data_IF_587925761738
#
_entry.id   IF_587925761738
#
_cell.length_a   1.000
_cell.length_b   1.000
_cell.length_c   1.000
_cell.angle_alpha   90.00
_cell.angle_beta   90.00
_cell.angle_gamma   90.00
#
_symmetry.space_group_name_H-M   'P 1'
#
loop_
_entity.id
_entity.type
_entity.pdbx_description
1 polymer ?
#
# COMPACT_ATOMS: atom_id res chain seq x y z
N UNK A 1 -8.51 10.03 -9.09
CA UNK A 1 -9.37 10.63 -7.49
C UNK A 1 -9.41 9.24 -7.14
N UNK A 2 -9.25 8.43 -6.12
CA UNK A 2 -9.01 7.16 -5.14
C UNK A 2 -10.29 6.94 -4.26
N UNK A 3 -10.92 7.90 -3.77
CA UNK A 3 -11.82 8.07 -2.37
C UNK A 3 -13.24 7.33 -3.19
N UNK A 4 -13.74 7.27 -3.86
CA UNK A 4 -14.97 6.71 -4.35
C UNK A 4 -15.05 5.41 -4.37
N UNK A 5 -13.83 4.68 -5.00
CA UNK A 5 -13.19 3.10 -5.04
C UNK A 5 -13.30 2.55 -3.27
N UNK A 6 -12.46 3.67 -2.65
CA UNK A 6 -12.40 3.19 -1.26
C UNK A 6 -13.55 2.45 -0.78
N UNK A 7 -14.65 3.99 -1.15
CA UNK A 7 -15.72 3.90 -0.18
C UNK A 7 -16.65 2.84 -0.18
N UNK A 8 -16.20 2.60 -1.82
CA UNK A 8 -17.10 1.38 -1.84
C UNK A 8 -16.76 -0.24 -1.77
N UNK A 9 -15.33 -0.12 -1.60
CA UNK A 9 -14.51 -1.42 -0.64
C UNK A 9 -14.08 -1.47 0.54
N UNK A 10 -14.24 -0.52 1.39
CA UNK A 10 -14.16 -0.25 2.55
C UNK A 10 -14.69 -1.24 3.87
N UNK A 11 -15.04 -2.39 3.53
CA UNK A 11 -16.46 -3.20 4.08
C UNK A 11 -17.01 -2.41 5.28
N UNK A 12 -17.73 -1.56 5.47
CA UNK A 12 -17.79 -0.80 6.73
C UNK A 12 -16.76 0.14 7.89
N UNK A 13 -15.63 0.45 7.13
CA UNK A 13 -14.51 0.87 7.73
C UNK A 13 -14.92 2.67 7.21
N UNK A 14 -14.32 3.11 8.09
CA UNK A 14 -14.41 4.57 7.70
C UNK A 14 -13.01 5.09 6.65
N UNK A 15 -13.21 5.80 5.93
CA UNK A 15 -13.11 6.32 4.87
C UNK A 15 -12.46 7.68 5.01
N UNK A 16 -11.41 8.03 5.53
CA UNK A 16 -11.05 9.52 5.79
C UNK A 16 -10.28 10.36 4.34
N UNK A 17 -10.76 11.07 3.86
CA UNK A 17 -10.27 12.28 2.76
C UNK A 17 -9.13 12.67 3.17
N UNK A 18 -7.89 12.76 2.73
CA UNK A 18 -6.49 13.37 2.80
C UNK A 18 -6.70 14.35 1.54
N UNK A 19 -6.58 15.76 1.78
CA UNK A 19 -6.75 16.60 0.47
C UNK A 19 -5.28 16.64 -0.22
N UNK A 20 -5.21 16.72 -1.74
CA UNK A 20 -4.14 16.91 -2.09
C UNK A 20 -3.98 18.39 -1.80
N UNK A 21 -2.82 18.57 -1.32
CA UNK A 21 -2.07 20.26 -0.83
C UNK A 21 -0.78 20.61 -0.79
N UNK A 22 -0.11 21.62 -0.67
CA UNK A 22 0.77 21.52 0.03
C UNK A 22 1.59 21.06 1.02
N UNK A 23 2.75 21.72 1.01
CA UNK A 23 3.43 21.00 2.31
C UNK A 23 2.76 20.69 3.58
N UNK A 24 2.62 22.40 4.05
CA UNK A 24 2.25 23.17 5.55
C UNK A 24 0.85 22.31 6.03
N UNK A 25 -0.04 22.91 4.69
CA UNK A 25 -1.31 22.10 5.17
C UNK A 25 -1.63 20.54 5.16
N UNK A 26 -0.70 19.72 4.04
CA UNK A 26 -0.16 18.21 4.51
C UNK A 26 -0.07 18.10 5.90
N UNK A 27 1.02 18.70 6.71
CA UNK A 27 1.29 18.05 7.89
C UNK A 27 0.31 18.67 9.18
N UNK A 28 -0.29 20.05 8.83
CA UNK A 28 -1.90 20.02 9.48
C UNK A 28 -2.71 19.33 9.46
N UNK A 29 -3.17 19.03 8.24
CA UNK A 29 -3.63 17.61 7.93
C UNK A 29 -3.81 16.40 8.98
N UNK A 30 -2.57 15.98 8.45
CA UNK A 30 -1.97 14.65 8.92
C UNK A 30 -2.19 14.90 10.58
N UNK A 31 -1.61 16.28 11.32
CA UNK A 31 -2.20 15.83 12.92
C UNK A 31 -3.35 15.98 13.45
N UNK A 32 -4.43 16.58 12.33
CA UNK A 32 -5.46 16.65 12.82
C UNK A 32 -6.29 15.59 12.79
N UNK A 33 -6.02 14.62 11.77
CA UNK A 33 -6.21 13.19 11.55
C UNK A 33 -6.08 12.37 12.72
N UNK A 34 -4.41 12.30 13.09
CA UNK A 34 -3.69 11.73 14.47
C UNK A 34 -4.75 12.06 15.56
N UNK A 35 -4.88 13.05 15.68
CA UNK A 35 -5.75 13.77 16.91
C UNK A 35 -7.04 13.28 17.31
N UNK A 36 -7.89 13.15 16.31
CA UNK A 36 -9.28 12.75 15.86
C UNK A 36 -9.38 11.10 16.16
N UNK A 37 -8.51 10.76 15.32
CA UNK A 37 -8.39 9.07 15.27
C UNK A 37 -7.80 8.90 16.45
N UNK A 38 -6.72 8.84 16.89
CA UNK A 38 -5.85 8.61 17.87
C UNK A 38 -5.67 6.82 17.68
N UNK A 39 -4.99 6.82 16.55
CA UNK A 39 -4.67 5.33 16.14
C UNK A 39 -3.71 4.44 17.05
N UNK A 40 -3.71 3.47 17.41
CA UNK A 40 -2.72 2.87 17.73
C UNK A 40 -1.46 2.22 17.15
N UNK A 41 -2.18 1.91 15.22
CA UNK A 41 -0.83 1.26 14.49
C UNK A 41 -1.59 2.19 13.53
N UNK A 42 -0.34 2.76 12.23
CA UNK A 42 -0.39 2.68 11.05
C UNK A 42 -0.04 1.71 10.11
N UNK A 43 -0.92 1.40 9.50
CA UNK A 43 -0.28 0.66 8.13
C UNK A 43 -0.40 1.21 6.87
N UNK A 44 0.51 0.82 6.05
CA UNK A 44 0.44 1.51 4.59
C UNK A 44 0.46 0.45 3.37
N UNK A 45 0.21 0.21 2.55
CA UNK A 45 0.17 -0.66 1.67
C UNK A 45 0.47 0.07 -0.05
N UNK A 46 1.49 -0.39 -0.97
CA UNK A 46 1.59 0.55 -1.93
C UNK A 46 1.35 1.71 -1.82
N UNK A 47 1.79 2.74 -1.03
CA UNK A 47 1.43 3.71 -1.33
C UNK A 47 2.57 4.25 -1.12
N UNK A 48 2.84 5.46 -2.67
CA UNK A 48 4.06 6.41 -2.32
C UNK A 48 4.60 7.12 -0.96
N UNK A 49 5.58 7.38 -1.06
CA UNK A 49 6.42 7.85 0.11
C UNK A 49 7.05 9.22 -0.98
N UNK A 50 7.39 10.38 -0.07
CA UNK A 50 7.95 11.41 -0.71
C UNK A 50 9.65 11.00 -0.63
N UNK A 51 10.30 11.50 -1.77
CA UNK A 51 11.18 12.01 -2.02
C UNK A 51 12.26 12.77 -0.87
N UNK A 52 13.89 13.10 -0.45
CA UNK A 52 14.19 13.64 0.16
C UNK A 52 13.64 15.55 -0.31
N UNK A 53 12.99 15.49 -1.43
CA UNK A 53 13.40 16.82 -1.87
C UNK A 53 11.42 17.00 -2.13
N UNK A 54 11.01 16.28 -1.39
CA UNK A 54 9.35 16.03 -1.18
C UNK A 54 8.80 16.13 -2.22
N UNK A 55 8.84 15.26 -3.09
CA UNK A 55 8.59 14.70 -4.40
C UNK A 55 8.13 13.53 -4.30
N UNK A 56 6.80 12.94 -5.26
CA UNK A 56 6.52 11.72 -5.52
C UNK A 56 6.66 11.71 -6.92
N UNK A 57 7.07 10.60 -6.77
CA UNK A 57 8.17 9.73 -8.01
C UNK A 57 7.05 8.26 -8.59
N UNK A 58 7.00 8.04 -9.41
CA UNK A 58 7.08 6.87 -9.67
C UNK A 58 8.06 6.06 -10.32
N UNK A 59 7.98 4.37 -10.49
CA UNK A 59 9.23 3.62 -11.30
C UNK A 59 9.63 4.25 -12.52
N UNK A 60 9.07 5.40 -12.97
CA UNK A 60 9.70 5.35 -14.12
C UNK A 60 10.24 7.24 -13.96
N UNK A 61 10.17 7.74 -12.89
CA UNK A 61 10.79 8.63 -12.55
C UNK A 61 9.74 9.96 -12.50
N UNK A 62 8.44 9.83 -13.05
CA UNK A 62 8.09 10.81 -13.35
C UNK A 62 6.79 11.41 -12.14
N UNK A 63 7.43 12.88 -11.78
CA UNK A 63 6.50 13.61 -10.84
C UNK A 63 5.15 13.23 -10.76
N UNK A 64 4.13 12.37 -9.85
CA UNK A 64 3.22 12.82 -9.60
C UNK A 64 2.79 13.05 -8.49
N UNK A 65 3.69 14.17 -7.68
CA UNK A 65 3.07 15.30 -6.65
C UNK A 65 1.75 15.96 -7.10
N UNK A 66 1.45 16.56 -8.45
CA UNK A 66 0.31 17.13 -8.17
C UNK A 66 -1.18 16.24 -8.31
N UNK A 67 -0.93 14.88 -7.90
CA UNK A 67 -1.81 13.54 -8.05
C UNK A 67 -1.75 12.98 -6.51
N UNK A 68 -0.76 13.88 -6.19
CA UNK A 68 -0.46 12.59 -4.83
C UNK A 68 -0.87 13.71 -3.60
N UNK A 69 -1.89 12.55 -2.62
CA UNK A 69 -2.00 12.96 -1.18
C UNK A 69 -0.66 12.91 -0.88
N UNK A 70 0.00 13.82 0.31
CA UNK A 70 0.96 13.79 1.43
C UNK A 70 0.57 12.84 2.14
N UNK A 71 0.24 11.53 1.91
CA UNK A 71 0.04 10.66 3.50
C UNK A 71 1.02 10.63 4.65
N UNK A 72 2.03 10.49 3.70
CA UNK A 72 3.54 9.75 4.61
C UNK A 72 3.91 10.60 5.35
N UNK A 73 3.63 11.90 5.81
CA UNK A 73 3.20 12.67 6.93
C UNK A 73 2.48 12.61 7.97
N UNK A 74 1.30 11.10 8.13
CA UNK A 74 0.82 10.45 9.23
C UNK A 74 2.33 9.91 9.79
N UNK A 75 3.03 9.18 8.72
CA UNK A 75 4.00 8.51 9.46
C UNK A 75 5.17 9.11 10.08
N UNK A 76 5.46 9.69 10.29
CA UNK A 76 6.50 10.95 11.35
C UNK A 76 5.59 11.33 12.48
N UNK A 77 5.12 10.16 13.21
CA UNK A 77 4.35 10.66 14.04
C UNK A 77 4.92 8.78 14.78
N UNK A 78 4.88 9.53 16.49
CA UNK A 78 5.64 8.18 17.02
C UNK A 78 4.37 7.15 17.47
N UNK A 79 3.69 6.71 16.71
CA UNK A 79 2.60 5.95 16.19
C UNK A 79 3.10 4.43 15.68
N UNK A 80 2.79 3.50 16.38
CA UNK A 80 3.61 2.37 15.75
C UNK A 80 2.97 2.07 14.49
N UNK A 81 4.24 1.34 13.49
CA UNK A 81 3.80 1.53 11.93
C UNK A 81 4.51 0.30 11.18
N UNK A 82 3.77 -0.12 10.82
CA UNK A 82 3.86 -0.71 9.14
C UNK A 82 3.63 -1.06 8.04
N UNK A 83 5.14 -0.38 7.00
CA UNK A 83 5.01 -0.41 5.85
C UNK A 83 5.15 -1.37 5.05
N UNK A 84 4.18 -1.59 3.94
CA UNK A 84 4.36 -2.98 3.03
C UNK A 84 4.73 -2.31 1.44
N UNK A 85 5.79 -2.83 0.67
CA UNK A 85 5.99 -2.28 -0.32
C UNK A 85 6.93 -3.37 -1.59
N UNK A 86 7.11 -3.00 -2.49
CA UNK A 86 7.67 -3.76 -3.48
C UNK A 86 8.94 -3.01 -4.56
N UNK A 87 8.62 -1.55 -4.47
CA UNK A 87 9.28 -0.70 -5.54
C UNK A 87 10.40 -0.14 -5.02
N UNK A 88 10.63 0.31 -3.83
CA UNK A 88 11.35 1.02 -3.05
C UNK A 88 10.77 3.22 -3.16
N UNK A 89 9.88 3.41 -4.00
CA UNK A 89 9.12 4.56 -3.49
C UNK A 89 8.38 4.73 -2.65
N UNK A 90 7.86 3.94 -1.78
CA UNK A 90 6.73 3.10 -0.66
C UNK A 90 6.64 3.98 0.66
N UNK A 91 5.99 4.22 0.96
CA UNK A 91 5.82 4.28 3.31
C UNK A 91 6.38 3.26 3.19
N UNK A 92 7.64 3.47 4.38
CA UNK A 92 8.47 2.92 5.02
C UNK A 92 9.42 2.36 4.20
N UNK A 93 10.01 2.48 2.98
CA UNK A 93 11.06 1.87 2.35
C UNK A 93 12.08 2.97 2.84
N UNK A 94 12.14 4.11 3.38
CA UNK A 94 13.20 5.03 4.15
C UNK A 94 13.98 3.83 4.95
N UNK A 95 13.27 2.89 5.66
CA UNK A 95 14.12 1.70 6.38
C UNK A 95 15.62 1.16 5.26
N UNK A 96 15.44 1.23 4.06
CA UNK A 96 16.33 0.70 3.02
C UNK A 96 16.66 1.79 2.28
N UNK A 97 16.70 2.83 2.16
CA UNK A 97 17.08 3.80 1.99
C UNK A 97 18.60 4.09 1.10
N UNK A 98 19.90 3.92 2.31
CA UNK A 98 20.89 3.16 1.68
C UNK A 98 20.98 2.16 0.40
N UNK A 99 20.13 1.04 0.88
CA UNK A 99 20.41 0.02 -0.31
C UNK A 99 19.35 -0.14 -1.46
N UNK A 100 18.78 0.54 -1.32
CA UNK A 100 17.33 0.73 -2.60
C UNK A 100 18.11 1.55 -3.75
N UNK A 101 19.04 2.37 -3.91
CA UNK A 101 20.00 2.67 -4.87
C UNK A 101 21.30 2.28 -5.04
N UNK A 102 21.35 1.12 -4.47
CA UNK A 102 22.62 0.33 -5.16
C UNK A 102 22.17 -1.10 -5.53
N UNK A 103 20.83 -1.25 -6.03
CA UNK A 103 20.44 -2.15 -6.87
C UNK A 103 19.35 -1.62 -8.35
N UNK A 104 20.68 -1.86 -9.43
CA UNK A 104 19.84 -0.88 -10.52
C UNK A 104 18.50 -1.34 -10.98
N UNK A 105 17.73 -2.02 -10.67
CA UNK A 105 16.70 -2.21 -10.82
C UNK A 105 15.68 -1.71 -9.57
N UNK A 106 15.76 -0.55 -8.95
CA UNK A 106 15.38 0.21 -7.88
C UNK A 106 15.58 1.46 -7.96
N UNK A 107 14.22 2.24 -7.67
CA UNK A 107 14.99 3.76 -7.84
C UNK A 107 16.12 4.57 -6.93
N UNK A 108 16.58 5.56 -8.01
CA UNK A 108 17.73 6.59 -7.01
C UNK A 108 17.48 6.90 -5.97
N UNK A 109 16.02 7.62 -6.07
CA UNK A 109 15.60 8.36 -5.26
C UNK A 109 13.71 7.76 -4.67
N UNK A 110 15.08 6.73 -3.72
CA UNK A 110 13.51 6.03 -2.54
C UNK A 110 12.92 7.28 -2.04
N UNK A 111 11.66 5.89 -1.25
CA UNK A 111 11.11 7.09 0.09
C UNK A 111 12.02 7.35 1.08
N UNK A 112 11.71 8.52 1.86
CA UNK A 112 12.46 8.84 3.01
C UNK A 112 11.99 8.38 4.35
N UNK A 113 10.23 7.82 4.15
CA UNK A 113 9.70 8.09 5.49
C UNK A 113 10.13 6.35 5.90
N UNK A 114 10.39 6.41 7.29
CA UNK A 114 10.55 5.11 8.38
C UNK A 114 9.71 4.48 8.63
N UNK A 115 9.18 3.11 8.79
CA UNK A 115 8.01 2.75 9.52
C UNK A 115 9.10 1.71 10.69
N UNK A 116 8.35 1.11 12.06
CA UNK A 116 8.67 0.25 12.68
C UNK A 116 9.22 -1.40 12.19
N UNK A 117 8.48 -1.54 11.00
CA UNK A 117 8.13 -2.57 10.71
C UNK A 117 8.36 -2.51 9.16
N UNK A 118 9.26 -2.71 8.40
CA UNK A 118 8.99 -3.28 7.14
C UNK A 118 8.39 -4.54 6.36
N UNK A 119 7.44 -4.89 5.50
CA UNK A 119 7.37 -5.64 4.77
C UNK A 119 7.86 -5.77 3.48
N UNK A 120 9.06 -6.47 2.77
CA UNK A 120 8.93 -6.36 1.07
C UNK A 120 8.28 -7.71 0.67
N UNK A 121 7.68 -7.23 -0.39
CA UNK A 121 7.29 -8.26 -1.00
C UNK A 121 7.54 -7.80 -2.81
N UNK A 122 7.08 -9.32 -3.37
CA UNK A 122 7.19 -8.85 -5.21
C UNK A 122 6.00 -8.26 -5.77
N UNK A 123 4.98 -8.48 -4.58
CA UNK A 123 3.50 -7.65 -5.10
C UNK A 123 2.97 -6.93 -3.89
N UNK A 124 2.87 -5.86 -3.53
CA UNK A 124 2.60 -5.28 -2.24
C UNK A 124 1.44 -6.04 -1.45
N UNK A 125 -0.01 -6.46 -2.62
CA UNK A 125 -1.19 -6.70 -1.94
C UNK A 125 -0.45 -8.70 -1.41
N UNK A 126 0.13 -9.20 -1.74
CA UNK A 126 0.78 -10.16 -1.44
C UNK A 126 1.28 -10.39 0.29
N UNK A 127 2.23 -8.89 0.24
CA UNK A 127 2.88 -8.66 1.89
C UNK A 127 1.70 -8.31 2.35
N UNK A 128 0.39 -7.94 1.83
CA UNK A 128 -0.73 -7.48 2.71
C UNK A 128 -1.54 -8.89 3.30
N UNK A 129 -1.60 -10.00 2.28
CA UNK A 129 -2.34 -11.47 2.49
C UNK A 129 -1.19 -11.96 3.42
N UNK A 130 -0.38 -11.91 3.04
CA UNK A 130 1.05 -12.36 4.08
C UNK A 130 1.06 -12.22 5.74
N UNK A 131 1.16 -10.87 5.50
CA UNK A 131 0.58 -10.13 6.90
C UNK A 131 -0.63 -10.94 7.43
N UNK A 132 -1.73 -10.89 6.76
CA UNK A 132 -3.11 -11.29 7.06
C UNK A 132 -3.08 -13.45 7.73
N UNK A 133 -2.41 -13.93 6.61
CA UNK A 133 -1.85 -15.22 7.20
C UNK A 133 -1.30 -15.11 8.20
N UNK A 134 -0.07 -14.77 8.79
CA UNK A 134 0.50 -15.00 9.67
C UNK A 134 -0.75 -14.45 11.25
N UNK A 135 -1.69 -13.49 11.17
CA UNK A 135 -2.38 -13.29 11.60
C UNK A 135 -3.58 -14.63 11.97
N UNK A 136 -3.76 -14.96 11.07
CA UNK A 136 -4.85 -16.25 11.17
C UNK A 136 -4.37 -17.17 11.79
N UNK A 137 -3.03 -17.41 11.68
CA UNK A 137 -2.17 -18.49 12.28
C UNK A 137 -1.84 -18.31 13.86
N UNK A 138 -1.49 -16.91 14.15
CA UNK A 138 -1.51 -16.67 15.53
C UNK A 138 -2.98 -16.88 16.58
N UNK A 139 -4.07 -16.07 15.56
CA UNK A 139 -4.83 -16.22 15.98
C UNK A 139 -6.25 -17.25 16.39
N UNK A 140 -5.90 -18.30 15.54
CA UNK A 140 -6.61 -19.29 14.96
C UNK A 140 -8.15 -19.53 14.22
N UNK A 141 -7.87 -18.15 13.65
CA UNK A 141 -8.80 -17.97 12.43
C UNK A 141 -8.73 -17.81 11.06
N UNK A 142 -9.09 -17.96 10.45
CA UNK A 142 -8.98 -17.81 9.12
C UNK A 142 -9.92 -16.62 9.06
N UNK A 143 -8.73 -15.47 8.29
CA UNK A 143 -8.45 -13.99 8.08
C UNK A 143 -8.84 -13.85 6.60
N UNK A 144 -7.99 -14.68 5.88
CA UNK A 144 -7.63 -14.48 4.90
C UNK A 144 -9.11 -13.88 3.69
N UNK A 145 -9.01 -13.35 3.04
CA UNK A 145 -10.10 -13.34 1.65
C UNK A 145 -10.02 -14.61 0.91
N UNK A 146 -11.16 -15.15 -0.13
CA UNK A 146 -11.40 -15.99 -0.74
C UNK A 146 -10.49 -15.62 -1.93
N UNK A 147 -9.95 -16.91 -2.83
CA UNK A 147 -9.59 -16.12 -4.01
C UNK A 147 -10.83 -15.48 -5.07
N UNK A 148 -12.08 -16.43 -4.76
CA UNK A 148 -13.56 -15.78 -5.62
C UNK A 148 -13.55 -14.62 -4.87
N UNK A 149 -13.80 -13.79 -3.74
CA UNK A 149 -13.94 -12.45 -3.38
C UNK A 149 -12.93 -11.86 -3.79
N UNK A 150 -11.44 -12.03 -4.01
CA UNK A 150 -10.44 -10.98 -4.85
C UNK A 150 -10.91 -10.84 -6.02
N UNK A 151 -10.79 -12.08 -6.48
CA UNK A 151 -11.31 -11.56 -8.35
C UNK A 151 -12.43 -10.70 -8.68
N UNK A 152 -13.38 -11.25 -7.76
CA UNK A 152 -14.87 -9.94 -7.59
C UNK A 152 -14.12 -8.78 -7.21
N UNK A 153 -13.61 -8.30 -6.22
CA UNK A 153 -13.21 -7.32 -6.20
C UNK A 153 -12.27 -6.86 -7.06
N UNK A 154 -11.42 -7.29 -7.68
CA UNK A 154 -10.35 -6.71 -8.65
C UNK A 154 -11.34 -6.45 -9.89
N UNK A 155 -12.21 -7.15 -10.61
CA UNK A 155 -13.24 -6.67 -11.83
C UNK A 155 -13.86 -5.71 -11.21
N UNK A 156 -14.63 -5.47 -10.24
CA UNK A 156 -15.26 -4.34 -9.88
C UNK A 156 -14.57 -3.01 -9.86
N UNK A 157 -13.15 -3.51 -9.35
CA UNK A 157 -12.38 -2.08 -9.21
C UNK A 157 -12.01 -1.77 -10.88
N UNK A 158 -11.84 -2.55 -11.94
CA UNK A 158 -11.70 -2.38 -12.84
C UNK A 158 -12.85 -1.34 -13.82
N UNK A 159 -13.96 -1.91 -13.31
CA UNK A 159 -15.26 -1.31 -13.97
C UNK A 159 -15.77 0.01 -13.35
N UNK A 160 -14.68 0.73 -12.16
CA UNK A 160 -14.84 1.66 -11.55
C UNK A 160 -13.76 2.71 -12.27
N UNK A 161 -12.76 2.12 -12.96
CA UNK A 161 -11.57 2.77 -13.27
C UNK A 161 -10.36 2.96 -13.12
N UNK A 162 -10.35 1.63 -11.91
CA UNK A 162 -8.98 1.33 -11.50
C UNK A 162 -8.58 0.90 -12.70
N UNK A 163 -6.72 1.32 -12.63
CA UNK A 163 -6.06 0.62 -13.48
C UNK A 163 -5.05 -0.10 -13.13
N UNK A 164 -4.12 -1.14 -14.00
CA UNK A 164 -2.87 -1.83 -13.61
C UNK A 164 -1.75 -0.49 -13.49
N UNK A 165 -0.90 -0.59 -12.10
CA UNK A 165 0.28 0.14 -12.08
C UNK A 165 1.48 -0.10 -13.27
N UNK A 166 1.83 -1.01 -13.58
CA UNK A 166 2.89 -1.27 -14.86
C UNK A 166 2.05 -0.70 -15.93
N UNK A 167 0.92 -1.41 -16.87
CA UNK A 167 0.63 -0.75 -18.17
C UNK A 167 -0.23 0.25 -18.20
N UNK A 168 -0.82 0.96 -16.91
CA UNK A 168 -1.57 1.54 -17.00
C UNK A 168 -3.02 1.48 -17.53
N UNK A 169 -3.12 0.43 -17.72
CA UNK A 169 -4.52 -0.37 -18.22
C UNK A 169 -5.45 -0.60 -17.31
N UNK A 170 -6.92 -0.56 -17.53
CA UNK A 170 -7.92 -0.97 -16.83
C UNK A 170 -8.08 -2.85 -17.39
N UNK A 171 -7.46 -2.98 -17.13
CA UNK A 171 -7.11 -4.76 -17.37
C UNK A 171 -6.75 -5.81 -16.17
N UNK A 172 -7.85 -6.52 -15.75
CA UNK A 172 -7.82 -7.84 -14.65
C UNK A 172 -6.16 -8.23 -14.19
N UNK A 173 -5.34 -7.59 -14.04
CA UNK A 173 -3.76 -7.72 -13.42
C UNK A 173 -3.61 -6.63 -12.77
N UNK A 174 -2.80 -7.22 -11.48
CA UNK A 174 -1.58 -6.07 -10.59
C UNK A 174 -0.93 -6.50 -10.63
N UNK A 175 -0.09 -5.42 -11.00
CA UNK A 175 1.82 -5.45 -11.47
C UNK A 175 2.31 -6.52 -12.60
N UNK A 176 1.09 -6.30 -13.55
CA UNK A 176 1.35 -7.00 -14.63
C UNK A 176 1.44 -9.21 -14.65
N UNK A 177 0.50 -9.36 -13.20
CA UNK A 177 0.14 -10.56 -12.74
C UNK A 177 -1.71 -11.18 -12.85
N UNK A 178 -1.95 -11.59 -13.55
CA UNK A 178 -3.43 -11.99 -13.93
C UNK A 178 -4.27 -12.46 -12.58
N UNK A 179 -5.29 -12.19 -12.74
CA UNK A 179 -6.52 -12.64 -11.61
C UNK A 179 -6.04 -14.22 -11.43
N UNK A 180 -5.61 -14.98 -11.80
CA UNK A 180 -5.16 -16.76 -11.92
C UNK A 180 -3.95 -16.52 -11.26
N UNK A 181 -3.07 -15.76 -11.58
CA UNK A 181 -1.23 -15.60 -10.77
C UNK A 181 -1.67 -15.75 -9.31
N UNK A 182 -2.52 -14.20 -8.81
CA UNK A 182 -3.07 -13.60 -7.71
C UNK A 182 -3.48 -14.72 -6.93
N UNK A 183 -4.90 -15.52 -7.30
CA UNK A 183 -5.51 -16.82 -6.89
C UNK A 183 -4.90 -17.16 -6.57
N UNK A 184 -3.92 -17.74 -7.64
CA UNK A 184 -3.17 -19.04 -6.95
C UNK A 184 -1.97 -18.84 -5.99
N UNK A 185 -1.82 -17.78 -6.11
CA UNK A 185 -0.76 -16.88 -4.98
C UNK A 185 -1.72 -17.25 -3.53
N UNK A 186 -2.98 -16.70 -3.45
CA UNK A 186 -3.70 -16.49 -2.17
C UNK A 186 -4.29 -17.42 -1.88
N UNK A 187 -4.20 -18.81 -2.22
CA UNK A 187 -4.80 -20.43 -2.55
C UNK A 187 -3.54 -21.75 -1.82
N UNK A 188 -2.27 -20.75 -1.96
CA UNK A 188 -1.28 -21.46 -1.08
C UNK A 188 -1.00 -20.25 0.21
N UNK A 189 -1.26 -19.01 -0.11
CA UNK A 189 -1.49 -18.93 1.96
C UNK A 189 -2.45 -19.60 2.61
N UNK A 190 -3.71 -20.26 2.11
CA UNK A 190 -4.73 -20.66 2.75
C UNK A 190 -3.91 -21.93 2.97
N UNK A 191 -3.73 -22.95 2.00
CA UNK A 191 -2.72 -23.97 2.52
C UNK A 191 -1.60 -23.85 3.85
N UNK A 192 -1.24 -22.73 3.94
CA UNK A 192 -0.26 -22.58 4.99
C UNK A 192 -0.72 -22.17 6.24
N UNK A 193 -2.23 -21.26 6.06
CA UNK A 193 -2.79 -21.39 7.54
C UNK A 193 -3.66 -22.61 7.72
N UNK A 194 -4.30 -23.30 6.95
CA UNK A 194 -4.42 -24.53 7.35
C UNK A 194 -4.14 -25.66 7.54
N UNK A 195 -2.51 -25.69 7.88
CA UNK A 195 -1.34 -26.38 7.34
C UNK A 195 -0.53 -26.22 8.87
N UNK A 196 -0.75 -24.87 9.68
CA UNK A 196 0.06 -25.04 10.63
C UNK A 196 -0.89 -25.18 11.80
#
# INVERSE_FOLDING_TARGET
YTTPVLRKYANGSDVIDFPIDGIEPSKEHAKGILERVKPSLLISIERCGRTRDDTYLNMRYVDISPNTARLDYLFDSDISSVGIGDGGNEIGMGNLAEVIPTVDSLPDYPAVNQVDRLVIASVSNWGGYGLVAAMSQISGKKLLPTVESETAMLHGMIEAGVVDGTTGDAVPTVDNFSAEENGALLARLHRVVDGG
#
